data_IF_129382183376
#
_entry.id   IF_129382183376
#
_cell.length_a   1.000
_cell.length_b   1.000
_cell.length_c   1.000
_cell.angle_alpha   90.00
_cell.angle_beta   90.00
_cell.angle_gamma   90.00
#
_symmetry.space_group_name_H-M   'P 1'
#
loop_
_entity.id
_entity.type
_entity.pdbx_description
1 polymer ?
#
# COMPACT_ATOMS: atom_id res chain seq x y z
N UNK A 1 -17.87 -23.21 -28.85
CA UNK A 1 -18.98 -23.05 -27.80
C UNK A 1 -19.23 -21.79 -27.17
N UNK A 2 -20.13 -21.17 -28.12
CA UNK A 2 -20.33 -19.66 -28.28
C UNK A 2 -21.19 -19.35 -26.57
N UNK A 3 -20.29 -18.77 -26.16
CA UNK A 3 -20.85 -18.49 -24.31
C UNK A 3 -21.19 -16.99 -24.72
N UNK A 4 -23.03 -17.17 -24.87
CA UNK A 4 -23.97 -16.20 -25.24
C UNK A 4 -23.71 -15.31 -23.59
N UNK A 5 -23.63 -14.13 -23.67
CA UNK A 5 -23.52 -12.97 -22.33
C UNK A 5 -25.22 -12.86 -22.37
N UNK A 6 -26.04 -13.81 -21.60
CA UNK A 6 -27.27 -13.12 -20.67
C UNK A 6 -26.97 -11.24 -20.04
N UNK A 7 -26.80 -10.50 -21.16
CA UNK A 7 -27.88 -9.08 -20.16
C UNK A 7 -28.53 -9.14 -20.15
N UNK A 8 -28.96 -9.43 -18.66
CA UNK A 8 -30.21 -9.26 -17.68
C UNK A 8 -29.96 -7.87 -16.68
N UNK A 9 -30.98 -7.13 -16.87
CA UNK A 9 -30.74 -6.09 -16.02
C UNK A 9 -30.08 -5.65 -14.43
N UNK A 10 -30.96 -6.70 -14.14
CA UNK A 10 -29.91 -7.23 -12.79
C UNK A 10 -28.46 -7.66 -12.75
N UNK A 11 -27.94 -8.02 -14.42
CA UNK A 11 -26.83 -8.08 -14.02
C UNK A 11 -25.69 -6.89 -14.39
N UNK A 12 -26.43 -5.92 -14.77
CA UNK A 12 -25.87 -4.71 -15.24
C UNK A 12 -25.93 -3.81 -13.80
N UNK A 13 -26.84 -3.52 -13.07
CA UNK A 13 -26.96 -2.93 -11.68
C UNK A 13 -25.88 -3.78 -10.77
N UNK A 14 -25.54 -4.72 -10.65
CA UNK A 14 -24.88 -5.79 -9.99
C UNK A 14 -23.08 -5.13 -10.23
N UNK A 15 -23.13 -5.24 -11.64
CA UNK A 15 -21.99 -4.75 -12.07
C UNK A 15 -21.54 -3.35 -11.98
N UNK A 16 -22.28 -2.55 -11.76
CA UNK A 16 -22.01 -1.06 -11.57
C UNK A 16 -21.81 -0.98 -10.19
N UNK A 17 -22.20 -1.61 -9.32
CA UNK A 17 -22.43 -1.64 -8.23
C UNK A 17 -21.10 -1.75 -7.64
N UNK A 18 -20.95 -3.27 -7.69
CA UNK A 18 -19.15 -3.55 -7.77
C UNK A 18 -17.96 -2.78 -8.24
N UNK A 19 -18.51 -1.81 -9.57
CA UNK A 19 -16.91 -1.11 -9.86
C UNK A 19 -17.25 0.29 -9.02
N UNK A 20 -18.69 0.55 -8.58
CA UNK A 20 -18.25 1.78 -7.86
C UNK A 20 -17.67 1.33 -6.60
N UNK A 21 -18.11 0.30 -5.55
CA UNK A 21 -17.26 -0.05 -4.17
C UNK A 21 -15.46 -0.18 -4.43
N UNK A 22 -15.21 -1.17 -5.43
CA UNK A 22 -13.69 -0.76 -6.01
C UNK A 22 -13.21 0.25 -5.98
N UNK A 23 -14.01 1.13 -6.75
CA UNK A 23 -13.31 2.50 -7.15
C UNK A 23 -13.27 3.21 -5.99
N UNK A 24 -14.38 3.05 -5.11
CA UNK A 24 -14.38 4.19 -3.84
C UNK A 24 -13.46 3.74 -2.56
N UNK A 25 -13.20 2.63 -2.75
CA UNK A 25 -12.17 1.70 -1.72
C UNK A 25 -10.66 2.27 -2.17
N UNK A 26 -10.26 1.86 -3.57
CA UNK A 26 -8.94 2.59 -3.93
C UNK A 26 -9.14 4.34 -3.74
N UNK A 27 -10.20 5.06 -4.20
CA UNK A 27 -9.50 6.21 -4.07
C UNK A 27 -9.43 6.84 -2.54
N UNK A 28 -10.72 6.15 -1.49
CA UNK A 28 -10.51 6.22 0.04
C UNK A 28 -9.28 6.05 1.00
N UNK A 29 -8.62 5.07 0.38
CA UNK A 29 -7.91 4.53 1.01
C UNK A 29 -6.69 5.47 1.39
N UNK A 30 -6.26 5.66 2.46
CA UNK A 30 -5.07 6.63 3.54
C UNK A 30 -4.03 5.46 4.45
N UNK A 31 -2.69 5.94 4.10
CA UNK A 31 -1.59 5.86 4.53
C UNK A 31 -1.86 6.33 6.19
N UNK A 32 -2.25 5.90 7.23
CA UNK A 32 -2.65 6.01 8.45
C UNK A 32 -1.54 6.04 9.55
N UNK A 33 -1.49 7.39 10.29
CA UNK A 33 -0.29 7.55 10.63
C UNK A 33 -0.97 7.26 12.38
N UNK A 34 -1.53 9.11 12.69
CA UNK A 34 -2.30 9.05 14.19
C UNK A 34 -3.39 8.88 14.41
N UNK A 35 -4.30 8.31 13.85
CA UNK A 35 -5.70 7.78 13.78
C UNK A 35 -5.93 6.58 14.71
N UNK A 36 -4.94 5.96 14.86
CA UNK A 36 -5.66 4.22 15.66
C UNK A 36 -6.16 4.45 16.50
N UNK A 37 -6.90 3.70 16.68
CA UNK A 37 -7.72 3.25 17.80
C UNK A 37 -6.98 2.02 19.14
N UNK A 38 -6.99 1.84 19.81
CA UNK A 38 -6.63 0.89 20.91
C UNK A 38 -7.29 -0.38 20.88
N UNK A 39 -8.40 -0.29 20.20
CA UNK A 39 -9.48 -1.51 20.32
C UNK A 39 -8.48 -2.85 19.27
N UNK A 40 -8.89 -3.79 20.08
CA UNK A 40 -8.17 -4.59 18.71
C UNK A 40 -9.01 -5.49 17.50
N UNK A 41 -7.92 -6.19 16.75
CA UNK A 41 -8.96 -6.08 15.52
C UNK A 41 -9.13 -8.07 15.40
N UNK A 42 -10.46 -8.46 15.81
CA UNK A 42 -10.73 -9.68 15.56
C UNK A 42 -10.20 -10.71 14.55
N UNK A 43 -10.13 -11.54 15.33
CA UNK A 43 -9.55 -12.59 14.56
C UNK A 43 -9.77 -12.64 13.28
N UNK A 44 -10.94 -12.94 12.98
CA UNK A 44 -12.08 -13.19 12.03
C UNK A 44 -11.98 -11.83 10.94
N UNK A 45 -11.60 -10.52 10.88
CA UNK A 45 -11.15 -9.89 10.18
C UNK A 45 -9.80 -9.60 9.88
N UNK A 46 -9.12 -9.83 10.77
CA UNK A 46 -7.44 -10.60 10.65
C UNK A 46 -7.56 -11.17 9.40
N UNK A 47 -8.59 -12.53 9.80
CA UNK A 47 -8.00 -13.83 8.66
C UNK A 47 -8.66 -13.37 6.90
N UNK A 48 -9.61 -12.56 7.63
CA UNK A 48 -10.21 -11.96 6.00
C UNK A 48 -8.89 -11.18 4.86
N UNK A 49 -8.32 -10.50 5.88
CA UNK A 49 -7.48 -9.60 5.04
C UNK A 49 -6.32 -10.07 5.21
N UNK A 50 -5.47 -11.34 5.76
CA UNK A 50 -4.35 -12.12 5.24
C UNK A 50 -5.18 -13.14 4.20
N UNK A 51 -6.50 -13.48 4.22
CA UNK A 51 -6.44 -14.38 2.99
C UNK A 51 -6.74 -13.41 1.60
N UNK A 52 -7.48 -11.91 1.59
CA UNK A 52 -7.15 -11.49 0.52
C UNK A 52 -5.72 -10.92 0.34
N UNK A 53 -4.94 -10.60 0.93
CA UNK A 53 -3.59 -10.72 0.94
C UNK A 53 -2.63 -11.59 -0.05
N UNK A 54 -3.32 -12.62 0.49
CA UNK A 54 -2.68 -14.26 -0.52
C UNK A 54 -3.14 -14.10 -1.65
N UNK A 55 -4.66 -14.22 -1.79
CA UNK A 55 -4.84 -14.13 -3.21
C UNK A 55 -4.42 -13.34 -4.58
N UNK A 56 -3.06 -12.83 -3.70
CA UNK A 56 -2.47 -11.15 -4.96
C UNK A 56 -1.69 -12.24 -5.95
N UNK A 57 -1.76 -12.07 -6.94
CA UNK A 57 -1.02 -12.52 -8.28
C UNK A 57 0.36 -12.40 -7.67
N UNK A 58 0.95 -13.39 -8.29
CA UNK A 58 2.36 -13.48 -8.17
C UNK A 58 3.00 -14.49 -9.04
N UNK A 59 4.65 -14.06 -9.40
CA UNK A 59 5.25 -14.63 -10.44
C UNK A 59 5.50 -16.14 -10.17
N UNK A 60 5.18 -16.90 -11.14
CA UNK A 60 5.38 -18.35 -11.58
C UNK A 60 4.08 -18.89 -10.32
N UNK A 61 3.74 -18.24 -10.08
CA UNK A 61 2.53 -18.69 -9.04
C UNK A 61 3.49 -18.78 -7.53
N UNK A 62 4.31 -18.57 -7.79
CA UNK A 62 5.11 -18.54 -6.44
C UNK A 62 5.01 -17.92 -4.81
N UNK A 63 4.16 -17.16 -4.83
CA UNK A 63 3.56 -16.78 -3.66
C UNK A 63 4.62 -16.13 -2.35
N UNK A 64 5.92 -15.51 -2.79
CA UNK A 64 6.69 -15.14 -1.80
C UNK A 64 6.70 -14.73 -0.68
N UNK A 65 5.62 -14.20 -0.32
CA UNK A 65 5.72 -13.47 0.97
C UNK A 65 4.65 -14.42 1.95
N UNK A 66 5.70 -13.89 3.16
CA UNK A 66 4.71 -14.51 4.70
C UNK A 66 4.27 -13.25 5.66
N UNK A 67 3.92 -13.51 6.65
CA UNK A 67 3.60 -12.46 7.23
C UNK A 67 3.78 -12.47 8.58
N UNK A 68 4.02 -11.75 9.16
CA UNK A 68 4.71 -12.14 10.49
C UNK A 68 3.71 -10.35 11.46
N UNK A 69 3.02 -11.37 12.52
CA UNK A 69 1.88 -10.75 13.29
C UNK A 69 2.85 -10.09 14.61
N UNK A 70 2.99 -8.53 14.83
CA UNK A 70 3.80 -7.90 15.75
C UNK A 70 2.85 -7.23 16.87
N UNK A 71 1.99 -8.54 18.35
CA UNK A 71 1.87 -8.22 19.10
C UNK A 71 2.23 -7.66 20.41
N UNK A 72 3.51 -8.06 20.30
CA UNK A 72 4.26 -7.71 21.62
C UNK A 72 4.70 -6.21 21.98
N UNK A 73 4.19 -5.49 23.26
CA UNK A 73 5.01 -3.86 23.31
C UNK A 73 6.23 -3.96 22.87
N UNK A 74 6.97 -5.12 23.74
CA UNK A 74 8.58 -4.80 24.02
C UNK A 74 9.30 -5.03 22.58
N UNK A 75 8.51 -5.96 21.61
CA UNK A 75 9.00 -5.87 20.02
C UNK A 75 8.61 -4.76 19.68
N UNK A 76 7.40 -4.11 19.85
CA UNK A 76 7.07 -2.99 19.31
C UNK A 76 8.12 -1.48 19.24
N UNK A 77 8.48 -1.39 20.74
CA UNK A 77 9.33 -0.45 21.29
C UNK A 77 10.60 -0.83 20.58
N UNK A 78 11.25 -1.79 20.22
CA UNK A 78 12.35 -1.99 20.06
C UNK A 78 12.53 -1.46 18.64
N UNK A 79 11.53 -1.53 17.58
CA UNK A 79 11.23 -1.23 16.38
C UNK A 79 10.89 0.66 16.69
N UNK A 80 10.10 0.82 17.20
CA UNK A 80 10.08 2.10 17.46
C UNK A 80 11.35 2.97 17.67
N UNK A 81 12.40 2.55 18.28
CA UNK A 81 13.46 3.00 18.25
C UNK A 81 14.41 3.06 17.20
N UNK A 82 14.08 1.97 16.88
CA UNK A 82 14.95 1.40 15.47
C UNK A 82 14.48 2.64 14.39
N UNK A 83 13.17 2.75 14.69
CA UNK A 83 12.17 3.82 13.76
C UNK A 83 13.25 5.44 13.80
N UNK A 84 13.08 5.65 15.11
CA UNK A 84 13.54 7.21 15.74
C UNK A 84 14.87 7.59 15.68
N UNK A 85 16.03 6.33 15.47
CA UNK A 85 16.73 6.21 14.95
C UNK A 85 17.80 6.73 13.47
N UNK A 86 16.51 5.96 12.81
CA UNK A 86 16.52 6.27 11.38
C UNK A 86 16.36 7.36 10.77
N UNK A 87 14.95 7.94 11.37
CA UNK A 87 14.20 8.96 10.79
C UNK A 87 15.32 9.97 11.61
N UNK A 88 16.07 10.64 12.56
CA UNK A 88 16.88 11.20 12.65
C UNK A 88 17.94 11.97 11.89
N UNK A 89 18.43 10.34 11.52
CA UNK A 89 19.37 10.37 10.26
C UNK A 89 18.59 10.39 8.92
N UNK A 90 17.43 10.31 8.65
CA UNK A 90 17.14 10.66 7.10
C UNK A 90 16.62 12.31 7.58
N UNK A 91 16.13 12.91 8.31
CA UNK A 91 16.49 14.25 8.50
C UNK A 91 17.50 15.40 8.16
N UNK A 92 18.76 14.89 8.86
CA UNK A 92 20.06 15.28 7.91
C UNK A 92 19.61 15.72 6.20
N UNK A 93 19.54 14.53 5.83
CA UNK A 93 19.50 14.49 4.33
C UNK A 93 18.97 15.38 3.22
N UNK A 94 18.28 16.25 4.73
CA UNK A 94 16.85 17.57 3.53
C UNK A 94 17.90 18.87 4.08
N UNK A 95 17.92 19.71 3.34
CA UNK A 95 18.52 21.14 3.44
C UNK A 95 17.09 21.54 4.60
N UNK A 96 17.95 22.87 5.39
CA UNK A 96 17.50 23.05 6.46
C UNK A 96 16.51 23.72 6.15
N UNK A 97 15.47 24.46 5.98
CA UNK A 97 13.76 24.80 5.05
C UNK A 97 13.16 23.51 5.38
N UNK A 98 13.75 22.13 4.80
CA UNK A 98 12.64 21.60 4.27
C UNK A 98 13.15 20.32 5.04
N UNK A 99 14.07 20.61 5.85
CA UNK A 99 14.43 19.35 6.87
C UNK A 99 13.67 19.87 8.57
N UNK A 100 13.04 21.29 8.61
CA UNK A 100 11.89 21.76 9.39
C UNK A 100 10.63 21.45 9.03
N UNK A 101 10.30 21.23 7.68
CA UNK A 101 9.25 20.23 7.54
C UNK A 101 8.80 19.09 7.64
N UNK A 102 10.19 18.44 7.60
CA UNK A 102 9.98 16.80 7.64
C UNK A 102 9.59 16.71 9.00
N UNK A 103 10.18 17.35 9.73
CA UNK A 103 10.22 17.09 11.35
C UNK A 103 8.79 17.32 12.06
N UNK A 104 8.02 17.89 11.21
CA UNK A 104 6.60 18.25 11.75
C UNK A 104 5.74 17.21 11.03
N UNK A 105 6.12 16.09 10.17
CA UNK A 105 5.36 15.21 9.70
C UNK A 105 5.67 14.04 10.42
N UNK A 106 4.12 13.32 10.78
CA UNK A 106 3.58 12.28 11.49
C UNK A 106 4.09 10.63 10.11
N UNK A 107 5.10 10.20 10.50
CA UNK A 107 5.59 9.17 9.41
C UNK A 107 5.32 7.75 10.06
N UNK A 108 4.83 7.79 11.54
CA UNK A 108 4.53 6.61 12.14
C UNK A 108 3.52 5.94 13.06
N UNK A 109 2.80 4.94 13.23
CA UNK A 109 1.85 4.89 14.19
C UNK A 109 1.99 3.69 15.19
N UNK A 110 3.36 3.40 14.87
CA UNK A 110 3.86 1.97 15.65
C UNK A 110 3.46 1.44 16.59
N UNK A 111 3.43 2.50 17.88
CA UNK A 111 3.26 2.31 19.57
C UNK A 111 1.65 2.25 19.55
N UNK A 112 0.89 3.03 18.79
CA UNK A 112 -0.71 3.57 18.62
C UNK A 112 -1.31 2.27 17.96
N UNK A 113 -0.85 1.91 17.03
CA UNK A 113 -1.75 0.66 16.62
C UNK A 113 -2.23 -0.80 16.96
N UNK A 114 -3.15 -1.07 17.39
CA UNK A 114 -3.21 -2.31 18.26
C UNK A 114 -2.03 -3.73 17.72
N UNK A 115 -2.19 -3.38 16.56
CA UNK A 115 -1.48 -4.75 15.77
C UNK A 115 -0.23 -3.90 15.03
N UNK A 116 0.84 -4.43 14.69
CA UNK A 116 1.81 -4.34 13.63
C UNK A 116 1.73 -5.58 12.67
N UNK A 117 2.21 -5.53 11.72
CA UNK A 117 2.68 -6.88 10.78
C UNK A 117 3.98 -6.52 9.83
N UNK A 118 4.35 -7.35 9.59
CA UNK A 118 6.02 -7.48 8.90
C UNK A 118 5.44 -8.10 7.73
N UNK A 119 5.29 -7.57 6.62
CA UNK A 119 5.24 -8.63 5.35
C UNK A 119 6.68 -8.86 4.73
N UNK A 120 6.84 -9.99 4.23
CA UNK A 120 8.27 -10.78 4.31
C UNK A 120 8.51 -11.14 2.70
N UNK A 121 8.84 -11.22 2.21
CA UNK A 121 9.15 -12.18 1.05
C UNK A 121 10.34 -13.15 1.40
N UNK A 122 10.50 -14.62 1.22
CA UNK A 122 11.06 -15.67 0.50
C UNK A 122 11.64 -16.04 -0.60
N UNK A 123 12.81 -15.30 -0.77
CA UNK A 123 13.96 -15.51 -2.30
C UNK A 123 14.03 -16.21 -2.69
N UNK A 124 14.02 -17.68 -2.10
CA UNK A 124 13.76 -18.94 -2.27
C UNK A 124 12.79 -20.31 -2.61
N UNK A 125 11.39 -19.30 -2.01
CA UNK A 125 10.55 -19.69 -2.22
C UNK A 125 10.07 -20.27 -4.05
N UNK A 126 9.70 -21.56 -4.09
CA UNK A 126 9.61 -22.54 -5.34
C UNK A 126 11.15 -22.32 -6.03
N UNK A 127 11.91 -22.71 -5.25
CA UNK A 127 13.34 -23.18 -5.70
C UNK A 127 14.17 -22.13 -6.87
N UNK A 128 15.40 -22.19 -7.07
CA UNK A 128 16.00 -21.34 -7.87
C UNK A 128 15.77 -20.69 -9.18
N UNK A 129 15.03 -21.57 -9.86
CA UNK A 129 14.44 -21.27 -11.62
C UNK A 129 12.90 -21.46 -11.01
N UNK A 130 12.34 -20.04 -11.58
CA UNK A 130 11.16 -19.53 -10.99
C UNK A 130 10.42 -18.96 -12.53
N UNK A 131 9.49 -19.19 -12.97
CA UNK A 131 9.02 -19.29 -14.47
C UNK A 131 8.34 -17.45 -14.19
N UNK A 132 8.75 -16.65 -15.08
CA UNK A 132 8.93 -15.12 -15.20
C UNK A 132 10.13 -14.85 -14.37
N UNK A 133 10.73 -15.23 -13.25
CA UNK A 133 11.73 -14.27 -12.55
C UNK A 133 12.88 -14.77 -13.60
N UNK A 134 12.93 -15.40 -14.58
CA UNK A 134 14.90 -15.61 -15.00
C UNK A 134 15.17 -14.42 -15.01
N UNK A 135 15.27 -13.44 -15.96
CA UNK A 135 15.68 -11.69 -16.26
C UNK A 135 15.41 -11.24 -15.05
N UNK A 136 14.41 -10.19 -14.50
CA UNK A 136 13.71 -9.57 -13.55
C UNK A 136 13.88 -10.21 -12.23
N UNK A 137 15.17 -10.55 -11.19
CA UNK A 137 14.83 -11.43 -10.14
C UNK A 137 14.21 -10.38 -9.07
N UNK A 138 13.88 -9.37 -9.20
CA UNK A 138 13.20 -8.80 -8.39
C UNK A 138 11.21 -8.36 -8.27
N UNK A 139 10.97 -10.19 -9.51
CA UNK A 139 9.73 -10.11 -9.51
C UNK A 139 9.08 -10.32 -8.55
N UNK A 140 9.52 -11.25 -7.12
CA UNK A 140 9.47 -11.89 -6.32
C UNK A 140 9.11 -10.45 -5.05
N UNK A 141 9.51 -9.54 -5.13
CA UNK A 141 9.65 -8.68 -4.13
C UNK A 141 8.24 -7.77 -5.04
N UNK A 142 8.36 -7.44 -6.08
CA UNK A 142 6.93 -7.00 -6.95
C UNK A 142 5.51 -7.77 -6.57
N UNK A 143 5.72 -9.16 -6.48
CA UNK A 143 4.44 -10.00 -6.31
C UNK A 143 4.12 -9.97 -4.59
N UNK A 144 5.20 -9.83 -3.97
CA UNK A 144 4.86 -9.26 -2.30
C UNK A 144 3.90 -7.97 -2.08
N UNK A 145 4.67 -7.10 -3.03
CA UNK A 145 4.13 -5.85 -2.80
C UNK A 145 2.36 -5.74 -3.63
N UNK A 146 1.90 -6.88 -4.07
CA UNK A 146 0.71 -7.06 -4.91
C UNK A 146 -0.03 -7.49 -3.74
N UNK A 147 0.45 -8.27 -2.77
CA UNK A 147 -0.21 -9.18 -1.65
C UNK A 147 -0.15 -7.81 -0.26
N UNK A 148 0.63 -7.08 -0.18
CA UNK A 148 0.36 -5.54 0.69
C UNK A 148 -0.56 -5.06 0.36
N UNK A 149 -0.85 -4.67 -1.07
CA UNK A 149 -1.34 -3.42 -1.80
C UNK A 149 -2.99 -4.47 -1.41
N UNK A 150 -3.47 -5.91 -1.86
CA UNK A 150 -4.45 -6.22 -1.52
C UNK A 150 -5.04 -6.09 0.11
N UNK A 151 -4.40 -6.15 1.10
CA UNK A 151 -4.55 -6.15 2.32
C UNK A 151 -5.15 -5.04 2.53
N UNK A 152 -4.47 -4.01 2.08
CA UNK A 152 -4.29 -2.48 2.31
C UNK A 152 -5.97 -2.20 2.27
N UNK A 153 -6.72 -2.57 1.40
CA UNK A 153 -7.96 -2.19 -0.33
C UNK A 153 -8.73 -3.18 0.77
N UNK A 154 -8.27 -4.18 1.15
CA UNK A 154 -8.98 -5.18 2.02
C UNK A 154 -9.67 -4.35 3.66
N UNK A 155 -8.31 -4.12 3.97
CA UNK A 155 -8.62 -3.35 5.01
C UNK A 155 -9.65 -1.85 5.49
N UNK A 156 -9.33 -0.82 3.96
CA UNK A 156 -9.94 0.00 3.66
C UNK A 156 -11.50 -0.06 3.89
N UNK A 157 -12.07 -1.72 3.18
CA UNK A 157 -12.97 -1.94 2.76
C UNK A 157 -13.91 -2.37 4.06
N UNK A 158 -13.27 -2.78 5.13
CA UNK A 158 -13.92 -3.17 6.26
C UNK A 158 -13.62 -2.19 7.72
N UNK A 159 -12.97 -1.24 7.47
CA UNK A 159 -12.82 0.46 8.02
C UNK A 159 -11.72 0.28 8.85
N UNK A 160 -10.35 -0.62 8.28
CA UNK A 160 -9.46 -1.09 9.10
C UNK A 160 -8.52 0.25 8.79
N UNK A 161 -7.61 0.84 9.28
CA UNK A 161 -6.76 1.52 8.32
C UNK A 161 -5.16 0.88 8.70
N UNK A 162 -4.65 1.06 8.02
CA UNK A 162 -3.09 1.17 7.45
C UNK A 162 -1.82 1.51 7.26
N UNK A 163 -0.97 1.60 7.84
CA UNK A 163 0.14 2.61 7.68
C UNK A 163 1.08 2.05 7.40
N UNK A 164 2.21 2.50 6.32
CA UNK A 164 3.05 1.28 6.07
C UNK A 164 4.34 2.37 6.15
N UNK A 165 5.14 1.80 7.22
CA UNK A 165 6.40 3.10 8.06
C UNK A 165 7.63 1.89 6.88
N UNK A 166 8.33 2.95 6.75
CA UNK A 166 9.35 2.50 5.93
C UNK A 166 11.11 3.05 6.01
N UNK A 167 11.09 4.03 7.23
CA UNK A 167 11.96 4.41 7.59
C UNK A 167 13.08 3.20 8.65
N UNK A 168 13.08 2.88 8.01
CA UNK A 168 14.49 1.55 8.67
C UNK A 168 15.84 1.54 7.85
N UNK A 169 16.57 0.70 9.16
CA UNK A 169 17.37 0.16 8.09
C UNK A 169 17.34 -1.34 8.42
N UNK A 170 17.11 -2.23 7.28
CA UNK A 170 16.73 -3.46 7.27
C UNK A 170 17.67 -4.29 7.72
N UNK A 171 18.45 -4.01 7.96
CA UNK A 171 19.18 -4.51 9.51
C UNK A 171 18.74 -4.79 10.09
N UNK A 172 18.21 -3.60 11.06
CA UNK A 172 17.05 -3.45 12.39
C UNK A 172 16.37 -4.56 12.38
N UNK A 173 15.32 -4.48 11.87
CA UNK A 173 14.38 -4.98 11.63
C UNK A 173 14.41 -6.76 11.29
N UNK A 174 15.87 -7.02 10.37
CA UNK A 174 16.16 -8.53 10.64
C UNK A 174 16.72 -8.65 11.96
N UNK A 175 17.09 -8.32 13.17
CA UNK A 175 17.43 -8.38 14.23
C UNK A 175 16.69 -8.93 14.86
N UNK A 176 15.82 -7.80 14.92
CA UNK A 176 14.07 -7.43 16.12
C UNK A 176 13.32 -8.68 15.98
N UNK A 177 13.12 -9.51 14.64
CA UNK A 177 12.35 -9.92 14.40
C UNK A 177 13.32 -11.19 14.04
N UNK A 178 14.35 -11.32 14.06
CA UNK A 178 14.99 -12.45 14.08
C UNK A 178 14.79 -13.39 12.60
N UNK A 179 14.61 -12.64 11.31
CA UNK A 179 14.51 -12.94 10.26
C UNK A 179 15.65 -13.91 9.50
N UNK A 180 15.54 -14.66 8.93
CA UNK A 180 16.91 -15.48 8.52
C UNK A 180 17.46 -14.79 7.01
N UNK A 181 18.47 -15.33 6.75
CA UNK A 181 19.29 -13.75 5.69
C UNK A 181 18.62 -13.92 3.95
N UNK A 182 17.48 -14.81 4.20
CA UNK A 182 17.24 -15.36 2.97
C UNK A 182 15.65 -14.50 2.48
N UNK A 183 15.17 -14.14 4.09
CA UNK A 183 14.13 -13.45 4.44
C UNK A 183 14.17 -12.05 4.14
N UNK A 184 13.45 -11.42 3.40
CA UNK A 184 13.19 -9.74 2.92
C UNK A 184 12.41 -9.37 3.78
N UNK A 185 12.21 -8.07 4.76
CA UNK A 185 11.25 -7.69 4.71
C UNK A 185 10.82 -6.71 4.20
N UNK A 186 9.98 -6.59 3.56
CA UNK A 186 9.35 -5.71 2.48
C UNK A 186 8.16 -4.10 2.87
N UNK A 187 7.10 -4.97 3.77
CA UNK A 187 6.85 -3.93 4.35
C UNK A 187 6.69 -3.81 5.71
N UNK A 188 6.50 -2.76 6.80
CA UNK A 188 6.18 -2.76 8.20
C UNK A 188 5.05 -2.15 8.47
N UNK A 189 3.65 -3.01 8.43
CA UNK A 189 2.57 -1.95 8.63
C UNK A 189 1.90 -1.95 9.95
N UNK A 190 1.59 -0.99 10.15
CA UNK A 190 0.92 -0.53 11.70
C UNK A 190 -1.07 -0.79 11.44
N UNK A 191 -1.57 -1.55 11.68
CA UNK A 191 -2.87 -1.99 11.45
C UNK A 191 -3.91 -1.78 12.82
N UNK A 192 -4.89 -0.97 12.60
CA UNK A 192 -6.03 -1.02 12.98
C UNK A 192 -7.18 -0.51 13.03
N UNK A 193 -8.40 -0.25 14.15
CA UNK A 193 -9.69 0.22 13.59
C UNK A 193 -9.42 2.05 14.06
N UNK A 194 -9.73 3.38 13.40
CA UNK A 194 -9.14 4.76 13.30
C UNK A 194 -10.32 5.40 13.41
N UNK A 195 -9.93 6.69 14.35
CA UNK A 195 -11.16 7.57 14.70
C UNK A 195 -12.08 7.94 13.72
N UNK A 196 -10.82 8.28 12.11
CA UNK A 196 -11.76 9.07 11.17
C UNK A 196 -10.23 8.43 9.80
N UNK A 197 -10.75 8.63 8.61
CA UNK A 197 -9.59 8.66 7.71
C UNK A 197 -10.48 10.20 6.93
N UNK A 198 -8.71 10.33 6.37
CA UNK A 198 -8.42 12.14 6.54
C UNK A 198 -8.78 11.83 4.71
N UNK A 199 -9.75 13.56 4.51
CA UNK A 199 -9.95 13.37 3.38
C UNK A 199 -8.98 13.73 2.30
N UNK A 200 -7.84 13.55 2.37
CA UNK A 200 -6.70 14.22 1.75
C UNK A 200 -5.27 13.29 2.59
N UNK A 201 -4.35 13.31 1.34
CA UNK A 201 -3.63 12.11 1.88
C UNK A 201 -2.91 13.04 2.89
N UNK A 202 -2.02 12.69 3.63
CA UNK A 202 -1.18 13.30 4.67
C UNK A 202 -0.25 14.26 4.64
N UNK A 203 0.51 13.55 3.84
CA UNK A 203 1.92 14.80 3.03
C UNK A 203 1.33 15.37 2.19
N UNK A 204 0.29 15.12 1.18
CA UNK A 204 -0.76 16.31 0.92
C UNK A 204 -0.90 17.30 1.28
N UNK A 205 -1.81 17.22 2.50
CA UNK A 205 -2.26 18.11 3.49
C UNK A 205 -1.42 19.15 3.92
N UNK A 206 -0.48 18.06 4.39
CA UNK A 206 0.81 19.00 4.79
C UNK A 206 1.49 19.87 4.36
N UNK A 207 1.62 19.85 2.55
CA UNK A 207 2.24 20.79 1.47
C UNK A 207 3.65 19.86 1.50
N UNK A 208 3.83 19.06 1.70
CA UNK A 208 4.79 18.04 1.54
C UNK A 208 5.22 17.89 0.00
N UNK A 209 4.06 17.24 -0.66
CA UNK A 209 3.81 17.18 -2.54
C UNK A 209 2.72 16.95 -2.63
N UNK A 210 2.58 17.68 -3.97
CA UNK A 210 1.03 17.61 -4.22
C UNK A 210 0.86 16.36 -5.64
N UNK A 211 -0.39 15.45 -5.73
CA UNK A 211 -0.57 14.89 -6.63
C UNK A 211 -0.16 15.13 -7.91
N UNK A 212 0.60 14.69 -8.78
CA UNK A 212 0.66 15.00 -10.00
C UNK A 212 -0.08 14.80 -10.79
N UNK A 213 -0.68 15.62 -11.93
CA UNK A 213 -1.78 15.62 -12.86
C UNK A 213 -1.37 14.18 -14.22
N UNK A 214 -2.64 13.05 -14.12
CA UNK A 214 -2.11 11.96 -14.52
C UNK A 214 -1.83 12.34 -15.88
N UNK A 215 -2.81 13.04 -16.55
CA UNK A 215 -2.36 13.23 -18.04
C UNK A 215 -0.83 13.16 -18.60
N UNK A 216 0.12 13.92 -17.82
CA UNK A 216 1.63 14.08 -17.67
C UNK A 216 2.35 12.58 -17.31
N UNK A 217 2.16 11.65 -16.79
CA UNK A 217 2.35 10.57 -16.96
C UNK A 217 2.01 9.34 -17.69
N UNK A 218 1.26 9.83 -18.82
CA UNK A 218 0.63 8.59 -19.80
C UNK A 218 1.25 8.89 -21.30
N UNK A 219 2.57 8.20 -21.43
CA UNK A 219 2.63 8.53 -23.11
C UNK A 219 2.26 6.61 -23.78
N UNK A 220 2.64 7.00 -25.25
CA UNK A 220 2.50 6.21 -26.06
C UNK A 220 3.07 5.92 -26.67
N UNK A 221 2.93 4.29 -27.21
CA UNK A 221 4.08 3.30 -27.24
C UNK A 221 5.94 3.98 -26.61
N UNK A 222 5.89 5.01 -26.71
CA UNK A 222 7.68 4.81 -26.42
C UNK A 222 7.43 6.28 -25.22
N UNK A 223 8.82 6.00 -24.20
CA UNK A 223 8.57 7.05 -23.20
C UNK A 223 8.61 8.72 -24.05
N UNK A 224 7.97 9.56 -23.15
CA UNK A 224 8.11 10.60 -24.23
C UNK A 224 6.87 11.25 -24.96
N UNK A 225 6.55 10.03 -25.41
CA UNK A 225 5.53 10.43 -26.45
C UNK A 225 4.41 10.55 -26.24
N UNK A 226 4.34 12.52 -26.14
CA UNK A 226 2.47 12.22 -25.26
C UNK A 226 1.69 11.94 -26.44
N UNK A 227 1.79 11.79 -27.60
CA UNK A 227 0.35 11.24 -28.64
C UNK A 227 0.20 12.77 -29.08
N UNK A 228 -0.81 12.54 -30.39
CA UNK A 228 -1.55 13.75 -31.06
C UNK A 228 -3.15 13.92 -31.30
N UNK A 229 -3.29 14.58 -31.67
CA UNK A 229 -4.57 15.51 -31.88
C UNK A 229 -5.91 13.69 -31.65
N UNK A 230 -5.57 12.62 -32.44
CA UNK A 230 -6.51 11.48 -32.15
C UNK A 230 -6.17 10.83 -31.13
N UNK A 231 -5.70 11.11 -29.97
CA UNK A 231 -4.94 10.90 -28.38
C UNK A 231 -5.74 12.12 -27.18
N UNK A 232 -6.33 13.40 -27.87
CA UNK A 232 -6.61 14.37 -27.28
C UNK A 232 -7.88 13.77 -26.29
N UNK A 233 -9.12 13.12 -26.96
CA UNK A 233 -10.01 12.40 -25.95
C UNK A 233 -9.64 11.80 -24.61
N UNK A 234 -8.39 10.94 -24.95
CA UNK A 234 -7.83 10.38 -23.56
C UNK A 234 -7.45 11.46 -22.62
N UNK A 235 -6.76 11.85 -23.10
CA UNK A 235 -5.90 13.45 -22.14
C UNK A 235 -6.90 13.93 -21.11
N UNK A 236 -8.54 14.37 -21.92
CA UNK A 236 -9.36 15.24 -21.43
C UNK A 236 -10.14 14.03 -20.51
N UNK A 237 -10.47 12.92 -20.85
CA UNK A 237 -10.53 11.93 -19.67
C UNK A 237 -10.22 11.92 -18.66
N UNK A 238 -8.75 11.55 -18.65
CA UNK A 238 -7.88 11.34 -17.24
C UNK A 238 -8.10 12.83 -16.86
N UNK A 239 -7.84 14.47 -17.18
CA UNK A 239 -8.01 15.22 -16.33
C UNK A 239 -9.26 15.12 -15.52
N UNK A 240 -10.62 14.88 -16.29
CA UNK A 240 -11.65 15.05 -15.59
C UNK A 240 -11.72 13.54 -14.77
N UNK A 241 -11.29 12.59 -15.01
CA UNK A 241 -11.71 11.46 -14.17
C UNK A 241 -10.72 11.76 -12.49
N UNK A 242 -9.10 12.15 -12.95
CA UNK A 242 -8.60 12.42 -11.81
C UNK A 242 -9.51 13.63 -11.16
N UNK A 243 -9.77 14.92 -11.57
CA UNK A 243 -10.75 15.60 -10.58
C UNK A 243 -11.66 14.73 -10.01
N UNK A 244 -12.68 14.27 -10.83
CA UNK A 244 -13.68 13.72 -10.03
C UNK A 244 -13.17 12.76 -8.73
N UNK A 245 -12.81 11.88 -8.97
CA UNK A 245 -11.83 11.27 -8.18
C UNK A 245 -11.30 11.97 -6.37
N UNK A 246 -11.13 13.05 -7.01
CA UNK A 246 -10.31 14.43 -6.19
C UNK A 246 -11.47 14.94 -4.90
N UNK A 247 -12.69 15.18 -6.04
CA UNK A 247 -13.67 15.39 -5.61
C UNK A 247 -14.93 14.54 -4.48
N UNK A 248 -14.60 12.89 -4.66
CA UNK A 248 -15.31 12.07 -4.62
C UNK A 248 -14.80 11.81 -2.97
N UNK A 249 -13.71 12.29 -2.81
CA UNK A 249 -12.79 12.47 -1.38
C UNK A 249 -13.44 13.38 -0.21
N UNK A 250 -13.71 14.33 -0.82
CA UNK A 250 -13.87 15.68 -0.02
C UNK A 250 -15.84 16.32 0.34
N UNK A 251 -15.96 15.14 0.07
CA UNK A 251 -18.03 14.94 0.45
C UNK A 251 -17.72 13.91 2.07
#
# INVERSE_FOLDING_TARGET
MKIEAHDSPAGSDNAAAIRAAVYQTIFSRRDVRGQFLSDPIPDAALSRLLTAAHFAPSVGFMQPWSFLLVRDPAVKRRIHDAFLHANAEAALLFEEERRDQYRQLRLQGILEAPLNLCVTCDRDRAGPVVLGRTHNKAMDLYSTVCAVQNLWLAARAEGIGVGWVSIFRASALREILQLPPRIVPVAYLCVGYVSQFNDRPDLEAAGWRERLPLEQLVYLDRWGDVGDEATAGLRENLRRDQREATLLLTR
#
